data_IF_602588705145
#
_entry.id   IF_602588705145
#
_cell.length_a   1.000
_cell.length_b   1.000
_cell.length_c   1.000
_cell.angle_alpha   90.00
_cell.angle_beta   90.00
_cell.angle_gamma   90.00
#
_symmetry.space_group_name_H-M   'P 1'
#
loop_
_entity.id
_entity.type
_entity.pdbx_description
1 polymer ?
#
# COMPACT_ATOMS: atom_id res chain seq x y z
N UNK A 1 8.27 -1.64 10.35
CA UNK A 1 8.15 -1.11 8.59
C UNK A 1 9.75 -1.32 7.87
N UNK A 2 10.11 -1.63 6.66
CA UNK A 2 11.30 -1.50 6.04
C UNK A 2 11.10 -0.67 5.09
N UNK A 3 12.39 0.12 4.53
CA UNK A 3 12.78 1.40 4.09
C UNK A 3 13.71 1.38 2.84
N UNK A 4 13.83 1.34 1.93
CA UNK A 4 14.82 1.02 0.79
C UNK A 4 14.56 2.28 0.07
N UNK A 5 15.79 2.78 0.21
CA UNK A 5 16.09 4.16 -0.68
C UNK A 5 17.20 4.08 -1.42
N UNK A 6 17.44 5.14 -2.29
CA UNK A 6 18.55 5.52 -3.05
C UNK A 6 18.11 7.07 -3.28
N UNK A 7 19.31 7.84 -3.35
CA UNK A 7 19.51 8.98 -3.63
C UNK A 7 19.92 9.34 -4.67
N UNK A 8 19.34 10.40 -5.19
CA UNK A 8 19.65 10.97 -6.72
C UNK A 8 20.98 10.63 -7.08
N UNK A 9 21.01 9.76 -8.23
CA UNK A 9 23.09 9.01 -8.44
C UNK A 9 22.66 8.30 -10.00
N UNK A 10 23.06 8.79 -10.79
CA UNK A 10 23.11 8.18 -12.46
C UNK A 10 21.67 8.20 -12.81
N UNK A 11 21.02 9.56 -12.82
CA UNK A 11 19.86 9.61 -13.68
C UNK A 11 18.37 8.96 -12.52
N UNK A 12 18.72 8.64 -11.45
CA UNK A 12 17.82 7.42 -11.09
C UNK A 12 17.60 7.78 -9.12
N UNK A 13 16.56 7.99 -8.66
CA UNK A 13 16.48 8.06 -7.55
C UNK A 13 14.98 6.43 -7.38
N UNK A 14 14.92 6.35 -6.03
CA UNK A 14 13.43 5.53 -5.57
C UNK A 14 13.59 5.85 -4.17
N UNK A 15 12.50 5.21 -3.45
CA UNK A 15 11.94 5.02 -2.23
C UNK A 15 11.30 4.14 -2.34
N UNK A 16 11.17 2.63 -1.42
CA UNK A 16 10.10 2.05 -1.57
C UNK A 16 9.67 1.83 -0.29
N UNK A 17 8.99 1.74 0.31
CA UNK A 17 8.29 1.13 1.66
C UNK A 17 7.53 0.17 1.98
N UNK A 18 7.88 -0.30 3.14
CA UNK A 18 7.11 -1.58 3.09
C UNK A 18 6.14 -1.95 4.68
N UNK A 19 5.38 -1.71 4.81
CA UNK A 19 4.84 -1.63 6.05
C UNK A 19 4.40 -2.65 6.33
N UNK A 20 4.50 -3.60 7.66
CA UNK A 20 3.24 -4.84 7.70
C UNK A 20 2.84 -4.12 9.08
N UNK A 21 1.23 -4.28 9.10
CA UNK A 21 0.75 -4.40 10.82
C UNK A 21 -0.35 -5.43 11.07
N UNK A 22 -0.24 -6.00 12.27
CA UNK A 22 -1.33 -6.64 12.44
C UNK A 22 -2.24 -5.99 13.88
N UNK A 23 -3.60 -6.34 13.86
CA UNK A 23 -4.15 -5.68 15.11
C UNK A 23 -5.04 -7.22 15.10
N UNK A 24 -5.22 -7.18 16.39
CA UNK A 24 -6.51 -8.18 16.76
C UNK A 24 -7.50 -7.51 17.77
N UNK A 25 -8.84 -7.01 17.59
CA UNK A 25 -9.49 -6.63 18.31
C UNK A 25 -10.52 -7.27 18.78
N UNK A 26 -11.24 -7.32 20.06
CA UNK A 26 -12.52 -8.26 20.63
C UNK A 26 -13.59 -7.32 20.18
N UNK A 27 -13.30 -5.50 20.10
CA UNK A 27 -14.49 -5.05 18.93
C UNK A 27 -13.90 -3.48 18.20
N UNK A 28 -13.53 -3.65 17.44
CA UNK A 28 -12.86 -2.02 16.73
C UNK A 28 -13.74 -0.68 16.95
N UNK A 29 -15.21 -0.92 17.32
CA UNK A 29 -15.98 0.20 17.78
C UNK A 29 -17.51 0.04 18.50
N UNK A 30 -17.62 1.13 19.10
CA UNK A 30 -19.29 1.40 20.11
C UNK A 30 -20.32 1.80 18.57
N UNK A 31 -20.15 0.51 17.56
CA UNK A 31 -21.39 0.83 16.72
C UNK A 31 -22.44 -0.34 16.95
N UNK A 32 -23.97 0.16 16.89
CA UNK A 32 -24.76 -0.72 17.06
C UNK A 32 -24.69 -2.31 16.24
N UNK A 33 -23.95 -2.27 15.26
CA UNK A 33 -23.55 -3.32 14.01
C UNK A 33 -22.44 -3.97 14.68
N UNK A 34 -21.83 -4.15 15.65
CA UNK A 34 -20.86 -4.72 16.87
C UNK A 34 -21.44 -5.37 17.83
N UNK A 35 -22.40 -6.13 17.96
CA UNK A 35 -22.60 -6.74 18.81
C UNK A 35 -21.93 -8.34 19.14
N UNK A 36 -21.59 -8.13 20.00
CA UNK A 36 -21.03 -9.52 20.68
C UNK A 36 -21.97 -11.29 20.33
N UNK A 37 -21.54 -11.62 19.54
CA UNK A 37 -22.05 -13.25 18.98
C UNK A 37 -22.45 -13.66 20.54
N UNK A 38 -21.85 -13.64 21.44
CA UNK A 38 -22.14 -14.34 22.46
C UNK A 38 -21.63 -13.47 23.52
N UNK A 39 -22.41 -12.46 24.36
CA UNK A 39 -22.07 -11.58 25.52
C UNK A 39 -21.45 -13.03 27.25
N UNK A 40 -21.42 -14.18 26.61
CA UNK A 40 -20.99 -15.18 27.97
C UNK A 40 -19.72 -15.49 27.26
N UNK A 41 -19.07 -15.69 25.79
CA UNK A 41 -18.13 -15.65 25.43
C UNK A 41 -17.04 -14.87 25.22
N UNK A 42 -16.43 -14.11 25.08
CA UNK A 42 -15.72 -12.82 25.52
C UNK A 42 -14.15 -13.41 24.30
N UNK A 43 -13.58 -14.58 24.38
CA UNK A 43 -12.98 -15.27 23.28
C UNK A 43 -13.73 -15.26 21.84
N UNK A 44 -14.63 -15.62 22.07
CA UNK A 44 -15.28 -15.53 20.84
C UNK A 44 -15.33 -14.53 19.73
N UNK A 45 -15.40 -13.28 20.65
CA UNK A 45 -15.52 -11.85 19.99
C UNK A 45 -14.12 -11.48 19.24
N UNK A 46 -12.98 -12.20 19.64
CA UNK A 46 -11.64 -12.10 19.29
C UNK A 46 -11.25 -12.21 17.66
N UNK A 47 -11.72 -11.26 17.05
CA UNK A 47 -11.10 -10.92 15.77
C UNK A 47 -9.78 -9.92 14.88
N UNK A 48 -9.59 -10.27 13.91
CA UNK A 48 -8.89 -9.19 12.95
C UNK A 48 -9.43 -7.89 13.02
N UNK A 49 -8.89 -7.03 13.73
CA UNK A 49 -9.02 -5.97 13.26
C UNK A 49 -10.09 -4.73 12.16
N UNK A 50 -11.00 -4.30 12.63
CA UNK A 50 -11.30 -3.49 10.91
C UNK A 50 -10.40 -2.70 10.53
N UNK A 51 -9.31 -2.10 11.22
CA UNK A 51 -8.38 -0.97 10.93
C UNK A 51 -6.89 -1.88 10.85
N UNK A 52 -6.72 -3.56 10.35
CA UNK A 52 -5.87 -4.37 10.21
C UNK A 52 -5.61 -4.15 8.53
N UNK A 53 -4.53 -3.35 7.99
CA UNK A 53 -4.04 -3.28 6.72
C UNK A 53 -2.86 -3.74 7.09
N UNK A 54 -2.56 -5.10 6.82
CA UNK A 54 -1.99 -6.38 6.89
C UNK A 54 -0.31 -5.78 6.25
N UNK A 55 -1.09 -5.43 4.89
CA UNK A 55 0.23 -5.20 4.30
C UNK A 55 0.13 -4.31 3.67
N UNK A 56 1.19 -3.11 3.59
CA UNK A 56 0.81 -1.51 2.59
C UNK A 56 2.66 -1.39 2.40
N UNK A 57 2.44 -1.71 0.22
CA UNK A 57 3.50 -1.08 -0.48
C UNK A 57 3.47 -0.34 -1.04
N UNK A 58 4.55 0.64 -0.84
CA UNK A 58 4.80 2.38 -1.32
C UNK A 58 5.89 2.20 -2.34
N UNK A 59 5.82 2.54 -3.92
CA UNK A 59 7.49 2.58 -4.21
C UNK A 59 7.17 3.92 -5.26
N UNK A 60 8.50 4.59 -4.87
CA UNK A 60 8.13 6.07 -5.73
C UNK A 60 9.48 5.88 -6.50
N UNK A 61 9.28 6.57 -7.72
CA UNK A 61 11.40 6.78 -8.10
C UNK A 61 10.91 7.81 -9.08
N UNK A 62 12.31 8.30 -9.33
CA UNK A 62 12.33 9.41 -10.50
C UNK A 62 13.10 8.70 -10.68
N UNK A 63 13.30 9.18 -12.71
CA UNK A 63 14.08 8.82 -13.58
C UNK A 63 13.87 9.50 -14.86
N UNK A 64 15.39 10.37 -14.95
CA UNK A 64 15.76 11.21 -15.84
C UNK A 64 16.37 10.17 -16.93
N UNK A 65 15.70 10.80 -17.98
CA UNK A 65 16.62 10.20 -19.79
C UNK A 65 17.92 10.82 -19.66
N UNK A 66 19.05 10.79 -20.69
CA UNK A 66 20.11 11.49 -20.74
C UNK A 66 19.58 12.37 -21.75
N UNK A 67 20.41 12.90 -22.12
CA UNK A 67 20.47 14.09 -23.19
C UNK A 67 21.39 13.71 -24.60
N UNK A 68 22.09 12.64 -24.52
CA UNK A 68 22.66 11.99 -25.33
C UNK A 68 21.74 10.90 -25.84
N UNK A 69 20.76 10.95 -25.51
CA UNK A 69 20.00 9.74 -26.19
C UNK A 69 19.05 10.31 -27.48
N UNK A 70 19.60 12.01 -27.70
CA UNK A 70 18.80 12.19 -28.85
C UNK A 70 19.47 11.76 -30.56
N UNK A 71 20.93 10.93 -29.94
CA UNK A 71 21.38 10.74 -31.16
C UNK A 71 21.56 9.43 -31.56
N UNK A 72 20.21 8.70 -30.43
CA UNK A 72 19.74 7.12 -30.80
C UNK A 72 18.52 7.30 -31.87
N UNK A 73 18.51 5.41 -31.87
CA UNK A 73 17.27 5.13 -31.91
C UNK A 73 15.67 5.72 -31.79
N UNK A 74 14.64 5.84 -32.83
CA UNK A 74 13.70 6.75 -32.89
C UNK A 74 13.01 6.91 -31.37
N UNK A 75 13.07 5.59 -30.63
CA UNK A 75 12.65 5.51 -29.29
C UNK A 75 13.42 6.02 -27.94
N UNK A 76 14.68 6.15 -28.16
CA UNK A 76 15.37 7.38 -27.67
C UNK A 76 15.51 8.26 -27.46
N UNK A 77 15.41 9.20 -29.25
CA UNK A 77 15.25 10.12 -29.00
C UNK A 77 14.03 10.81 -28.64
N UNK A 78 12.85 10.39 -28.98
CA UNK A 78 11.56 10.31 -27.96
C UNK A 78 11.28 10.27 -26.77
N UNK A 79 12.19 9.86 -25.87
CA UNK A 79 12.28 9.80 -24.49
C UNK A 79 13.77 11.05 -23.99
N UNK A 80 13.59 11.35 -25.15
CA UNK A 80 15.63 11.90 -24.55
C UNK A 80 15.32 13.01 -23.77
N UNK A 81 15.97 13.84 -22.78
CA UNK A 81 15.26 15.13 -21.54
C UNK A 81 14.04 14.76 -21.40
N UNK A 82 13.68 13.42 -21.21
CA UNK A 82 12.31 13.06 -19.90
C UNK A 82 12.60 13.28 -18.63
N UNK A 83 11.53 13.42 -18.21
CA UNK A 83 11.95 12.90 -16.53
C UNK A 83 10.17 11.86 -15.94
N UNK A 84 10.55 10.85 -15.74
CA UNK A 84 9.49 9.93 -15.65
C UNK A 84 9.44 9.44 -13.75
N UNK A 85 8.41 9.55 -13.18
CA UNK A 85 8.64 9.95 -12.15
C UNK A 85 7.17 8.83 -10.99
N UNK A 86 7.20 7.75 -11.49
CA UNK A 86 6.39 6.50 -11.04
C UNK A 86 5.95 6.41 -9.82
N UNK A 87 4.67 6.08 -9.37
CA UNK A 87 4.39 5.93 -7.82
C UNK A 87 3.24 4.59 -7.95
N UNK A 88 3.72 3.84 -7.40
CA UNK A 88 2.65 2.23 -7.30
C UNK A 88 2.87 2.35 -5.58
N UNK A 89 1.49 1.89 -5.19
CA UNK A 89 0.85 1.72 -4.15
C UNK A 89 -0.28 0.64 -4.37
N UNK A 90 0.00 -0.49 -3.26
CA UNK A 90 -0.13 -1.72 -2.91
C UNK A 90 -0.66 -1.70 -1.58
N UNK A 91 -2.05 -2.08 -1.29
CA UNK A 91 -2.49 -2.28 -0.19
C UNK A 91 -3.35 -3.53 0.32
N UNK A 92 -3.35 -4.52 1.11
CA UNK A 92 -4.28 -5.18 1.47
C UNK A 92 -5.75 -4.68 2.04
N UNK A 93 -6.84 -5.29 1.47
CA UNK A 93 -7.99 -5.31 1.93
C UNK A 93 -8.21 -4.92 3.10
N UNK A 94 -9.19 -4.34 3.76
CA UNK A 94 -9.92 -4.09 4.69
C UNK A 94 -10.63 -5.32 5.34
N UNK A 95 -10.49 -6.02 6.19
CA UNK A 95 -11.71 -6.84 6.95
C UNK A 95 -12.86 -6.10 6.91
N UNK A 96 -14.30 -7.09 6.56
CA UNK A 96 -15.28 -6.03 6.48
C UNK A 96 -15.77 -7.84 6.90
N UNK A 97 -17.24 -6.86 7.31
CA UNK A 97 -18.12 -7.75 8.03
C UNK A 97 -19.20 -8.41 7.18
N UNK A 98 -19.74 -9.38 6.95
CA UNK A 98 -20.72 -9.91 6.10
C UNK A 98 -21.62 -9.73 7.12
N UNK A 99 -22.72 -8.75 6.95
CA UNK A 99 -24.19 -8.71 7.20
C UNK A 99 -25.03 -9.65 6.45
N UNK A 100 -24.91 -10.67 5.92
CA UNK A 100 -26.37 -11.28 5.13
C UNK A 100 -27.37 -10.96 5.83
N UNK A 101 -28.67 -10.08 5.20
CA UNK A 101 -30.05 -10.08 5.89
C UNK A 101 -30.32 -8.97 5.56
N UNK A 102 -30.67 -8.21 3.96
CA UNK A 102 -31.56 -7.70 3.47
C UNK A 102 -31.91 -8.38 1.63
N UNK A 103 -32.87 -9.32 1.41
CA UNK A 103 -33.71 -9.16 0.25
C UNK A 103 -34.16 -8.48 0.36
#
# INVERSE_FOLDING_TARGET
>A
NVDLKKRFANHFQFLASYTWSHSIDDSSDLQTLLLPQDNRNFGAERSDSLFDQRHRFVFSSVISFPVSWNSGDTFHRFLSNFTVAPIFEFSAGRPFNILSNQD
#
